data_IF_360917326013
#
_entry.id   IF_360917326013
#
_cell.length_a   1.000
_cell.length_b   1.000
_cell.length_c   1.000
_cell.angle_alpha   90.00
_cell.angle_beta   90.00
_cell.angle_gamma   90.00
#
_symmetry.space_group_name_H-M   'P 1'
#
loop_
_entity.id
_entity.type
_entity.pdbx_description
1 polymer ?
#
# COMPACT_ATOMS: atom_id res chain seq x y z
N UNK A 1 -30.50 -0.95 23.69
CA UNK A 1 -29.83 -0.33 24.48
C UNK A 1 -28.47 -1.24 24.83
N UNK A 2 -27.19 -1.65 24.15
CA UNK A 2 -25.75 -1.75 24.37
C UNK A 2 -25.08 -1.05 25.75
N UNK A 3 -24.91 -2.49 26.57
CA UNK A 3 -24.00 -1.71 27.52
C UNK A 3 -22.80 -2.72 26.75
N UNK A 4 -21.18 -1.93 26.88
CA UNK A 4 -20.00 -2.09 28.20
C UNK A 4 -19.05 -0.87 27.83
N UNK A 5 -18.82 -0.20 28.47
CA UNK A 5 -17.40 0.87 29.06
C UNK A 5 -17.43 1.73 30.31
N UNK A 6 -17.03 0.79 30.80
CA UNK A 6 -17.52 0.69 33.09
C UNK A 6 -18.96 1.24 32.90
N UNK A 7 -20.35 0.98 32.23
CA UNK A 7 -21.02 1.16 32.96
C UNK A 7 -21.59 2.70 32.66
N UNK A 8 -20.39 3.73 32.16
CA UNK A 8 -20.83 4.86 31.90
C UNK A 8 -21.92 5.63 31.41
N UNK A 9 -23.27 6.09 31.61
CA UNK A 9 -23.91 6.82 30.62
C UNK A 9 -23.48 7.76 29.89
N UNK A 10 -23.28 8.05 28.66
CA UNK A 10 -22.73 9.44 27.81
C UNK A 10 -23.04 10.73 28.61
N UNK A 11 -22.75 11.52 28.67
CA UNK A 11 -23.24 12.84 29.14
C UNK A 11 -23.09 13.89 28.28
N UNK A 12 -22.79 13.92 26.64
CA UNK A 12 -23.05 14.17 25.93
C UNK A 12 -23.20 13.54 24.38
N UNK A 13 -23.53 14.17 23.54
CA UNK A 13 -23.34 13.39 22.10
C UNK A 13 -22.00 13.14 21.81
N UNK A 14 -20.78 14.08 21.95
CA UNK A 14 -19.57 13.98 22.37
C UNK A 14 -19.16 13.10 22.61
N UNK A 15 -19.15 12.94 24.10
CA UNK A 15 -18.83 11.81 24.96
C UNK A 15 -19.68 10.32 24.21
N UNK A 16 -20.37 10.10 23.65
CA UNK A 16 -20.71 8.50 23.51
C UNK A 16 -20.21 8.54 22.38
N UNK A 17 -19.65 9.21 21.48
CA UNK A 17 -19.07 9.18 20.48
C UNK A 17 -17.19 8.69 20.54
N UNK A 18 -16.67 9.11 21.81
CA UNK A 18 -15.57 8.73 22.68
C UNK A 18 -15.69 7.69 22.39
N UNK A 19 -17.01 7.15 23.56
CA UNK A 19 -17.13 6.15 24.07
C UNK A 19 -17.11 4.81 23.26
N UNK A 20 -17.95 5.05 21.92
CA UNK A 20 -18.19 4.61 20.56
C UNK A 20 -16.82 4.00 20.12
N UNK A 21 -15.91 4.94 20.10
CA UNK A 21 -14.76 5.03 19.02
C UNK A 21 -13.97 4.30 20.17
N UNK A 22 -13.70 4.26 21.50
CA UNK A 22 -12.74 3.68 21.99
C UNK A 22 -13.59 2.27 22.30
N UNK A 23 -14.59 1.87 22.09
CA UNK A 23 -15.01 0.28 22.25
C UNK A 23 -14.75 0.00 21.15
N UNK A 24 -15.01 0.57 19.97
CA UNK A 24 -14.66 0.27 18.43
C UNK A 24 -13.35 -0.68 18.59
N UNK A 25 -12.23 0.30 18.99
CA UNK A 25 -11.12 0.85 18.50
C UNK A 25 -10.45 -0.70 19.99
N UNK A 26 -10.65 -0.99 21.53
CA UNK A 26 -10.75 -1.97 22.37
C UNK A 26 -11.02 -3.53 21.06
N UNK A 27 -12.29 -3.24 20.64
CA UNK A 27 -13.18 -4.58 20.04
C UNK A 27 -11.89 -4.84 18.69
N UNK A 28 -11.68 -3.68 17.56
CA UNK A 28 -10.87 -4.19 16.96
C UNK A 28 -9.09 -4.88 16.97
N UNK A 29 -8.51 -4.19 18.51
CA UNK A 29 -7.37 -4.73 18.84
C UNK A 29 -7.77 -6.20 19.62
N UNK A 30 -8.59 -6.59 19.81
CA UNK A 30 -8.88 -7.86 20.55
C UNK A 30 -8.64 -9.03 19.46
N UNK A 31 -9.48 -8.75 18.75
CA UNK A 31 -9.55 -9.23 16.74
C UNK A 31 -7.69 -9.19 16.23
N UNK A 32 -7.15 -8.35 16.08
CA UNK A 32 -5.98 -7.71 15.78
C UNK A 32 -5.07 -9.42 16.82
N UNK A 33 -5.12 -8.85 18.06
CA UNK A 33 -4.38 -9.84 19.09
C UNK A 33 -4.44 -11.36 18.90
N UNK A 34 -5.66 -11.62 18.31
CA UNK A 34 -5.98 -12.48 18.51
C UNK A 34 -5.94 -13.68 17.13
N UNK A 35 -5.66 -12.78 16.01
CA UNK A 35 -5.37 -12.97 14.68
C UNK A 35 -3.72 -13.48 14.73
N UNK A 36 -3.06 -12.37 15.19
CA UNK A 36 -1.86 -12.67 15.57
C UNK A 36 -1.56 -13.74 16.22
N UNK A 37 -2.07 -14.04 17.67
CA UNK A 37 -1.64 -15.37 18.52
C UNK A 37 -1.24 -16.59 17.66
N UNK A 38 -3.23 -16.38 16.89
CA UNK A 38 -3.07 -17.89 15.87
C UNK A 38 -2.33 -18.04 14.78
N UNK A 39 -1.49 -17.01 14.72
CA UNK A 39 -0.95 -17.30 13.48
C UNK A 39 1.09 -17.37 13.67
N UNK A 40 0.94 -18.93 13.18
CA UNK A 40 2.32 -19.24 13.16
C UNK A 40 2.84 -19.20 11.75
N UNK A 41 3.67 -18.12 11.99
CA UNK A 41 4.84 -17.97 10.85
C UNK A 41 5.81 -18.60 10.24
N UNK A 42 5.26 -19.27 9.20
CA UNK A 42 6.80 -19.92 8.49
C UNK A 42 7.69 -19.73 7.88
N UNK A 43 7.76 -18.31 7.48
CA UNK A 43 9.17 -17.75 6.68
C UNK A 43 9.04 -16.07 7.23
N UNK A 44 10.31 -15.59 7.18
CA UNK A 44 11.20 -14.48 7.60
C UNK A 44 10.90 -13.49 7.08
N UNK A 45 11.02 -13.63 5.41
CA UNK A 45 10.72 -12.51 4.58
C UNK A 45 9.90 -11.58 4.71
N UNK A 46 8.74 -12.05 4.94
CA UNK A 46 7.02 -10.96 5.06
C UNK A 46 7.78 -9.99 6.20
N UNK A 47 8.80 -10.36 7.45
CA UNK A 47 8.74 -9.69 8.79
C UNK A 47 8.83 -8.02 8.00
N UNK A 48 9.85 -8.08 6.75
CA UNK A 48 10.47 -6.88 6.60
C UNK A 48 9.05 -5.57 6.19
N UNK A 49 8.17 -5.90 5.56
CA UNK A 49 7.48 -4.97 5.38
C UNK A 49 6.05 -4.79 6.85
N UNK A 50 6.25 -5.50 7.90
CA UNK A 50 4.71 -5.90 8.65
C UNK A 50 4.19 -6.92 7.82
N UNK A 51 4.34 -7.14 6.78
CA UNK A 51 3.28 -8.28 5.78
C UNK A 51 2.71 -9.46 6.62
N UNK A 52 3.84 -9.85 7.45
CA UNK A 52 3.05 -10.94 8.34
C UNK A 52 1.32 -10.58 9.11
N UNK A 53 1.65 -9.74 9.15
CA UNK A 53 0.24 -9.21 10.05
C UNK A 53 -0.75 -9.08 9.64
N UNK A 54 -0.47 -8.88 8.33
CA UNK A 54 -1.56 -8.48 6.87
C UNK A 54 -1.76 -9.73 6.48
N UNK A 55 -0.64 -11.43 6.49
CA UNK A 55 -1.46 -12.42 6.27
C UNK A 55 -2.16 -12.97 7.21
N UNK A 56 -1.63 -12.60 8.49
CA UNK A 56 -2.47 -13.32 9.57
C UNK A 56 -4.01 -12.50 9.84
N UNK A 57 -4.36 -11.11 9.42
CA UNK A 57 -5.49 -10.95 9.06
C UNK A 57 -6.36 -11.53 8.35
N UNK A 58 -6.11 -11.47 7.14
CA UNK A 58 -6.22 -12.49 5.91
C UNK A 58 -6.39 -13.82 6.21
N UNK A 59 -5.46 -14.98 6.65
CA UNK A 59 -5.82 -15.76 7.08
C UNK A 59 -6.73 -15.91 7.86
N UNK A 60 -7.41 -14.90 9.38
CA UNK A 60 -8.38 -15.08 10.08
C UNK A 60 -9.73 -14.25 9.30
N UNK A 61 -9.93 -14.18 8.39
CA UNK A 61 -11.24 -13.46 7.92
C UNK A 61 -11.29 -11.77 8.56
N UNK A 62 -10.48 -11.11 9.10
CA UNK A 62 -10.28 -9.66 9.36
C UNK A 62 -11.23 -9.26 8.53
N UNK A 63 -12.39 -8.07 8.68
CA UNK A 63 -13.24 -7.34 8.00
C UNK A 63 -12.30 -5.98 6.80
N UNK A 64 -11.58 -5.65 7.47
CA UNK A 64 -10.48 -5.17 6.30
C UNK A 64 -10.10 -5.57 4.98
N UNK A 65 -10.52 -4.43 4.16
CA UNK A 65 -10.31 -4.23 2.82
C UNK A 65 -9.22 -3.81 2.14
N UNK A 66 -8.43 -2.76 3.48
CA UNK A 66 -7.70 -2.07 2.71
C UNK A 66 -6.19 -1.77 3.36
N UNK A 67 -5.13 -2.21 3.54
CA UNK A 67 -4.35 -2.52 4.44
C UNK A 67 -2.82 -1.30 3.95
N UNK A 68 -2.06 -0.99 4.86
CA UNK A 68 -1.36 0.07 4.27
C UNK A 68 -0.17 -0.17 5.24
N UNK A 69 1.46 -0.50 4.50
CA UNK A 69 2.30 -0.95 4.80
C UNK A 69 3.35 -0.06 4.42
N UNK A 70 4.71 -0.10 5.26
CA UNK A 70 5.37 0.56 4.81
C UNK A 70 6.88 0.29 5.35
N UNK A 71 7.71 0.68 4.44
CA UNK A 71 9.39 -0.12 4.88
C UNK A 71 9.74 0.85 6.53
N UNK A 72 9.79 0.26 7.24
CA UNK A 72 10.55 0.95 8.31
C UNK A 72 11.63 1.32 8.08
N UNK A 73 12.06 2.35 8.74
CA UNK A 73 13.89 3.09 8.48
C UNK A 73 14.08 2.64 7.20
N UNK A 74 13.10 3.07 5.77
CA UNK A 74 13.61 2.83 4.67
C UNK A 74 14.98 4.03 4.46
N UNK A 75 15.86 3.51 3.44
CA UNK A 75 16.93 4.40 2.68
C UNK A 75 16.61 4.51 0.97
N UNK A 76 14.88 4.14 1.04
CA UNK A 76 14.81 5.04 -0.49
C UNK A 76 14.81 6.41 -0.45
N UNK A 77 15.25 7.30 0.55
CA UNK A 77 14.79 8.53 0.58
C UNK A 77 16.65 9.49 0.72
N UNK A 78 17.49 8.57 0.26
CA UNK A 78 19.07 8.65 0.87
C UNK A 78 19.24 9.60 -0.69
N UNK A 79 20.15 10.79 -0.65
CA UNK A 79 20.82 10.91 -1.48
C UNK A 79 21.95 11.09 -1.58
N UNK A 80 22.55 9.94 -0.76
CA UNK A 80 24.18 10.20 -1.23
C UNK A 80 24.25 8.72 -1.30
N UNK A 81 25.57 8.25 -2.13
CA UNK A 81 26.08 6.92 -2.25
C UNK A 81 24.70 5.82 -2.35
N UNK A 82 23.71 6.54 -2.99
CA UNK A 82 22.40 5.76 -2.86
C UNK A 82 22.26 4.36 -3.67
N UNK A 83 23.18 3.94 -4.62
CA UNK A 83 23.24 2.57 -5.52
C UNK A 83 22.71 1.72 -4.46
N UNK A 84 23.55 1.29 -3.54
CA UNK A 84 23.97 0.18 -2.64
C UNK A 84 22.65 -0.01 -1.97
N UNK A 85 22.64 1.06 -0.98
CA UNK A 85 21.77 1.22 -0.08
C UNK A 85 20.18 1.12 -1.10
N UNK A 86 19.62 1.64 -2.07
CA UNK A 86 18.68 1.47 -2.61
C UNK A 86 18.47 -0.21 -3.65
N UNK A 87 19.50 -0.46 -4.07
CA UNK A 87 19.24 -1.89 -4.50
C UNK A 87 19.25 -2.63 -3.52
N UNK A 88 19.25 -2.64 -2.51
CA UNK A 88 19.18 -3.40 -1.18
C UNK A 88 17.77 -3.28 -0.67
N UNK A 89 17.29 -2.34 -0.87
CA UNK A 89 16.06 -1.62 -0.27
C UNK A 89 14.88 -2.10 -0.99
N UNK A 90 15.02 -2.06 -2.52
CA UNK A 90 14.33 -3.11 -3.62
C UNK A 90 14.95 -4.43 -3.31
N UNK A 91 15.56 -5.09 -3.27
CA UNK A 91 15.52 -6.39 -2.76
C UNK A 91 14.50 -6.79 -1.69
N UNK A 92 14.99 -5.96 -0.30
CA UNK A 92 13.94 -6.31 0.85
C UNK A 92 12.64 -6.03 0.18
N UNK A 93 11.78 -5.32 -0.68
CA UNK A 93 10.62 -5.31 -1.11
C UNK A 93 10.30 -6.56 -1.67
N UNK A 94 11.12 -6.79 -2.85
CA UNK A 94 10.95 -8.16 -3.95
C UNK A 94 10.61 -9.30 -2.73
N UNK A 95 11.76 -9.30 -2.13
CA UNK A 95 11.50 -10.63 -1.08
C UNK A 95 10.00 -10.83 -0.24
N UNK A 96 9.74 -9.58 0.83
CA UNK A 96 8.52 -9.32 1.74
C UNK A 96 7.07 -9.59 0.23
N UNK A 97 7.53 -9.15 -0.65
CA UNK A 97 6.34 -9.03 -1.48
C UNK A 97 6.25 -10.81 -2.04
N UNK A 98 7.54 -11.17 -2.59
CA UNK A 98 7.13 -12.60 -3.10
C UNK A 98 6.45 -13.67 -1.96
N UNK A 99 7.55 -13.62 -0.54
CA UNK A 99 7.20 -13.80 0.44
C UNK A 99 5.40 -14.16 1.08
N UNK A 100 4.88 -12.89 0.95
CA UNK A 100 4.14 -12.24 0.93
C UNK A 100 2.46 -13.66 -0.09
N UNK A 101 2.67 -13.18 -1.60
CA UNK A 101 2.28 -14.11 -2.24
C UNK A 101 2.33 -15.42 -2.21
N UNK A 102 3.80 -15.89 -1.45
CA UNK A 102 3.53 -17.64 -1.04
C UNK A 102 2.78 -17.73 0.03
N UNK A 103 2.52 -16.94 0.85
CA UNK A 103 1.42 -16.90 2.20
C UNK A 103 0.07 -17.51 1.37
N UNK A 104 -0.08 -16.45 0.32
CA UNK A 104 -1.65 -16.08 0.15
C UNK A 104 -2.05 -17.29 -0.67
N UNK A 105 -0.86 -17.98 -1.49
CA UNK A 105 -1.22 -19.25 -2.07
C UNK A 105 -1.44 -20.24 -1.31
N UNK A 106 -0.31 -20.54 0.05
CA UNK A 106 -0.90 -21.52 0.96
C UNK A 106 -2.56 -21.52 1.01
N UNK A 107 -2.70 -20.09 1.30
CA UNK A 107 -4.15 -19.82 1.84
C UNK A 107 -5.31 -19.75 0.74
N UNK A 108 -4.84 -20.28 -0.30
CA UNK A 108 -5.75 -20.64 -1.53
C UNK A 108 -6.93 -18.73 -1.79
N UNK A 109 -5.83 -17.96 -1.43
CA UNK A 109 -6.55 -16.25 -1.39
C UNK A 109 -5.78 -15.57 -2.32
N UNK A 110 -4.79 -15.84 -2.77
CA UNK A 110 -3.59 -15.07 -4.37
C UNK A 110 -4.88 -14.64 -4.73
N UNK A 111 -6.18 -15.21 -5.34
CA UNK A 111 -6.50 -13.99 -6.49
C UNK A 111 -7.77 -13.42 -5.41
N UNK A 112 -7.21 -13.64 -4.92
CA UNK A 112 -8.76 -11.99 -3.42
C UNK A 112 -7.56 -10.66 -3.09
N UNK A 113 -6.57 -11.07 -3.85
CA UNK A 113 -6.11 -9.54 -3.26
C UNK A 113 -4.91 -9.33 -4.17
N UNK A 114 -4.89 -7.82 -4.21
CA UNK A 114 -3.99 -6.92 -4.80
C UNK A 114 -3.35 -6.17 -3.99
N UNK A 115 -1.53 -6.39 -4.07
CA UNK A 115 -0.65 -5.66 -3.78
C UNK A 115 -0.46 -3.99 -4.72
N UNK A 116 -0.67 -3.00 -4.10
CA UNK A 116 -0.33 -1.64 -5.24
C UNK A 116 0.96 -0.86 -4.32
N UNK A 117 2.02 -1.11 -4.81
CA UNK A 117 3.52 -0.60 -4.43
C UNK A 117 3.63 1.13 -5.56
N UNK A 118 3.94 1.48 -4.46
CA UNK A 118 4.02 3.24 -4.70
C UNK A 118 4.73 4.23 -3.94
N UNK A 119 5.43 5.18 -4.30
CA UNK A 119 6.05 6.19 -3.63
C UNK A 119 5.56 7.70 -4.09
N UNK A 120 5.42 8.28 -2.77
CA UNK A 120 5.01 9.79 -3.11
C UNK A 120 6.18 10.86 -3.41
N UNK A 121 7.33 10.35 -4.23
CA UNK A 121 8.19 10.98 -4.76
C UNK A 121 8.71 10.12 -6.24
N UNK A 122 9.77 10.70 -6.92
CA UNK A 122 10.62 9.43 -7.79
C UNK A 122 11.80 10.57 -7.66
N UNK A 123 12.59 10.32 -8.77
CA UNK A 123 13.73 10.66 -9.02
C UNK A 123 14.24 11.61 -10.09
N UNK A 124 14.91 12.37 -10.01
CA UNK A 124 14.99 12.76 -11.30
C UNK A 124 16.48 12.44 -11.76
N UNK A 125 16.53 12.31 -13.33
CA UNK A 125 17.69 11.78 -14.33
C UNK A 125 18.60 11.77 -13.93
N UNK A 126 19.35 13.02 -13.71
CA UNK A 126 21.05 13.30 -13.40
C UNK A 126 21.67 12.87 -11.83
N UNK A 127 22.17 12.12 -11.79
CA UNK A 127 22.85 11.93 -10.59
C UNK A 127 23.64 13.17 -10.65
N UNK A 128 23.12 13.26 -8.56
CA UNK A 128 23.97 14.65 -7.87
C UNK A 128 25.52 14.38 -7.17
N UNK A 129 26.56 15.39 -7.16
CA UNK A 129 27.16 15.75 -6.73
C UNK A 129 27.88 14.53 -5.68
N UNK A 130 26.74 13.91 -5.10
CA UNK A 130 27.15 12.99 -4.24
C UNK A 130 26.90 11.38 -4.00
N UNK A 131 26.65 11.24 -5.35
CA UNK A 131 26.86 10.07 -6.34
C UNK A 131 25.17 9.45 -5.66
N UNK A 132 24.29 10.23 -5.60
CA UNK A 132 22.92 9.95 -5.70
C UNK A 132 22.18 10.81 -6.25
N UNK A 133 20.82 10.97 -6.23
CA UNK A 133 19.33 11.74 -6.96
C UNK A 133 18.75 12.35 -6.02
N UNK A 134 18.93 13.63 -6.28
CA UNK A 134 17.13 13.93 -6.40
C UNK A 134 15.92 14.09 -6.65
N UNK A 135 15.01 14.34 -5.45
CA UNK A 135 13.72 14.26 -5.60
C UNK A 135 13.16 14.69 -6.73
N UNK A 136 12.60 13.86 -7.61
CA UNK A 136 11.70 13.90 -9.05
C UNK A 136 10.03 13.70 -8.66
N UNK A 137 9.58 14.74 -9.49
CA UNK A 137 7.85 14.20 -9.69
C UNK A 137 7.68 13.53 -10.55
N UNK A 138 8.20 12.01 -10.75
CA UNK A 138 7.61 11.08 -11.61
C UNK A 138 8.23 9.80 -10.94
N UNK A 139 7.56 8.56 -10.97
CA UNK A 139 8.02 7.21 -10.40
C UNK A 139 7.40 6.23 -11.28
N UNK A 140 8.01 4.65 -10.81
CA UNK A 140 7.52 3.74 -11.20
C UNK A 140 6.44 3.37 -10.15
N UNK A 141 4.98 2.39 -10.30
CA UNK A 141 4.31 1.95 -9.61
C UNK A 141 3.92 0.32 -10.14
N UNK A 142 3.93 -0.33 -9.06
CA UNK A 142 3.50 -1.25 -9.63
C UNK A 142 2.57 -2.16 -8.92
N UNK A 143 0.91 -2.95 -9.48
CA UNK A 143 -0.29 -3.48 -8.97
C UNK A 143 0.29 -4.70 -9.32
N UNK A 144 0.17 -5.80 -8.53
CA UNK A 144 0.36 -7.08 -8.50
C UNK A 144 -0.78 -7.71 -7.73
N UNK A 145 -1.48 -9.03 -8.48
CA UNK A 145 -2.55 -9.90 -7.23
C UNK A 145 -2.72 -10.91 -8.59
N UNK A 146 -3.77 -11.78 -8.22
CA UNK A 146 -4.21 -13.05 -9.19
C UNK A 146 -5.12 -12.87 -9.97
N UNK A 147 -5.67 -11.73 -9.46
CA UNK A 147 -6.80 -10.93 -10.58
C UNK A 147 -6.23 -9.58 -11.28
N UNK A 148 -5.36 -9.19 -11.58
CA UNK A 148 -4.65 -7.78 -12.03
C UNK A 148 -4.17 -8.99 -13.45
N UNK A 149 -4.76 -8.08 -14.49
CA UNK A 149 -4.46 -8.01 -15.59
C UNK A 149 -2.96 -7.37 -16.59
N UNK A 150 -2.34 -8.78 -16.61
CA UNK A 150 -0.43 -8.41 -16.45
C UNK A 150 -0.42 -7.45 -17.81
N UNK A 151 0.82 -6.16 -17.30
CA UNK A 151 0.94 -5.15 -18.76
C UNK A 151 1.47 -4.13 -18.13
N UNK A 152 2.17 -3.36 -19.08
CA UNK A 152 2.52 -2.01 -19.11
C UNK A 152 1.61 -0.87 -19.03
N UNK A 153 0.96 -0.25 -18.64
CA UNK A 153 0.14 1.01 -18.32
C UNK A 153 0.91 1.75 -18.47
N UNK A 154 0.48 2.90 -19.63
CA UNK A 154 0.98 3.64 -20.09
C UNK A 154 2.62 3.97 -21.07
N UNK A 155 3.38 4.42 -21.29
CA UNK A 155 4.45 4.81 -22.35
C UNK A 155 5.61 4.80 -21.86
N UNK A 156 6.88 3.90 -22.40
CA UNK A 156 7.88 3.88 -21.83
C UNK A 156 7.93 5.69 -21.62
N UNK A 157 9.05 5.95 -20.56
CA UNK A 157 9.35 7.49 -20.30
C UNK A 157 10.87 7.73 -20.78
N UNK A 158 11.09 9.15 -21.27
CA UNK A 158 12.62 9.64 -22.09
C UNK A 158 13.22 10.08 -20.84
N UNK A 159 14.37 9.51 -20.93
CA UNK A 159 15.69 9.57 -19.93
C UNK A 159 16.51 11.40 -20.49
N UNK A 160 16.34 12.38 -21.49
CA UNK A 160 16.71 12.93 -22.06
C UNK A 160 15.79 13.87 -22.39
N UNK A 161 14.21 13.88 -22.67
CA UNK A 161 13.16 14.55 -23.10
C UNK A 161 12.55 15.17 -21.74
N UNK A 162 13.13 16.26 -20.67
CA UNK A 162 12.57 15.99 -19.23
C UNK A 162 12.07 17.57 -19.56
N UNK A 163 11.71 17.92 -18.05
CA UNK A 163 10.81 19.24 -17.84
C UNK A 163 11.60 19.59 -16.57
N UNK A 164 11.22 20.75 -16.36
CA UNK A 164 11.58 21.80 -15.24
C UNK A 164 12.50 21.35 -14.13
N UNK A 165 13.50 21.50 -14.23
CA UNK A 165 14.50 21.31 -13.41
C UNK A 165 14.55 19.86 -12.94
N UNK A 166 15.41 18.95 -14.50
CA UNK A 166 15.67 17.70 -14.20
C UNK A 166 14.63 16.33 -14.12
N UNK A 167 13.37 17.08 -14.25
CA UNK A 167 12.20 16.28 -14.35
C UNK A 167 11.70 14.98 -15.08
N UNK A 168 11.63 13.60 -14.81
CA UNK A 168 10.86 13.02 -15.86
C UNK A 168 9.88 13.71 -16.12
N UNK A 169 8.82 13.71 -17.41
CA UNK A 169 7.82 13.87 -17.93
C UNK A 169 6.95 12.45 -17.61
N UNK A 170 5.61 13.03 -16.50
CA UNK A 170 5.15 11.39 -16.22
C UNK A 170 4.33 11.06 -18.34
N UNK A 171 4.17 9.76 -17.74
CA UNK A 171 3.23 9.07 -19.00
C UNK A 171 1.68 8.85 -18.54
N UNK A 172 1.72 8.32 -17.71
CA UNK A 172 0.58 7.80 -16.64
C UNK A 172 0.46 9.04 -15.45
N UNK A 173 -0.78 9.46 -15.26
CA UNK A 173 -1.63 10.15 -14.52
C UNK A 173 -1.63 9.55 -12.99
N UNK A 174 -1.21 8.98 -11.92
CA UNK A 174 -1.14 8.24 -11.29
C UNK A 174 -2.51 7.89 -10.07
N UNK A 175 -3.32 9.32 -10.26
CA UNK A 175 -4.50 9.50 -9.74
C UNK A 175 -5.54 8.27 -10.61
N UNK A 176 -4.85 8.26 -11.88
CA UNK A 176 -5.62 7.08 -12.47
C UNK A 176 -5.66 5.54 -12.29
N UNK A 177 -4.14 5.44 -11.57
CA UNK A 177 -3.96 4.09 -10.59
C UNK A 177 -5.13 3.88 -9.97
N UNK A 178 -5.33 4.79 -8.52
CA UNK A 178 -6.36 4.98 -7.75
C UNK A 178 -7.52 4.62 -7.86
N UNK A 179 -8.13 5.52 -9.57
CA UNK A 179 -9.08 5.41 -9.80
C UNK A 179 -9.84 3.94 -10.38
N UNK A 180 -8.94 3.42 -11.17
CA UNK A 180 -8.85 1.74 -11.08
C UNK A 180 -8.68 0.79 -10.34
N UNK A 181 -8.05 0.95 -8.76
CA UNK A 181 -8.19 0.09 -7.83
C UNK A 181 -9.12 0.81 -7.23
N UNK A 182 -9.80 1.69 -7.01
CA UNK A 182 -11.30 2.36 -6.13
C UNK A 182 -12.43 1.59 -7.34
N UNK A 183 -12.64 1.80 -8.65
CA UNK A 183 -13.55 1.22 -8.95
C UNK A 183 -13.52 -0.19 -9.77
N UNK A 184 -12.59 -0.73 -10.23
CA UNK A 184 -12.77 -1.74 -10.79
C UNK A 184 -12.20 -2.94 -9.57
N UNK A 185 -11.00 -2.86 -8.69
CA UNK A 185 -10.64 -3.51 -7.43
C UNK A 185 -11.66 -3.56 -6.07
N UNK A 186 -11.93 -2.26 -6.11
CA UNK A 186 -12.64 -2.40 -4.31
C UNK A 186 -14.37 -2.21 -4.92
N UNK A 187 -15.25 -1.93 -6.27
CA UNK A 187 -16.33 -1.83 -6.84
C UNK A 187 -16.78 -0.74 -6.27
N UNK A 188 -16.11 0.58 -6.18
CA UNK A 188 -16.73 1.56 -5.81
C UNK A 188 -17.13 2.57 -7.08
N UNK A 189 -17.87 2.41 -8.13
CA UNK A 189 -17.89 2.99 -9.14
C UNK A 189 -18.06 4.69 -9.33
N UNK A 190 -17.66 5.32 -8.55
CA UNK A 190 -17.84 7.15 -7.84
C UNK A 190 -16.41 7.74 -7.24
N UNK A 191 -15.45 7.13 -7.95
CA UNK A 191 -13.78 7.50 -7.37
C UNK A 191 -13.91 9.11 -7.43
N UNK A 192 -14.30 9.58 -8.47
CA UNK A 192 -14.28 11.29 -7.91
C UNK A 192 -15.10 11.83 -6.42
N UNK A 193 -15.87 11.33 -6.14
CA UNK A 193 -16.56 11.80 -4.78
C UNK A 193 -14.54 11.60 -3.67
N UNK A 194 -13.90 10.49 -3.84
CA UNK A 194 -12.74 10.22 -3.47
C UNK A 194 -11.96 11.21 -3.70
N UNK A 195 -11.37 11.42 -4.89
CA UNK A 195 -10.11 12.28 -5.37
C UNK A 195 -10.69 13.33 -5.88
N UNK A 196 -11.67 13.60 -5.52
CA UNK A 196 -12.00 15.15 -6.03
C UNK A 196 -12.45 15.29 -7.43
N UNK A 197 -12.09 14.56 -8.57
CA UNK A 197 -11.96 14.65 -10.04
C UNK A 197 -12.28 13.36 -10.55
N UNK A 198 -12.63 13.63 -11.66
CA UNK A 198 -12.91 11.71 -12.27
C UNK A 198 -11.48 11.58 -13.05
N UNK A 199 -11.16 10.48 -12.93
CA UNK A 199 -10.31 9.60 -13.89
C UNK A 199 -10.55 8.89 -14.67
N UNK A 200 -10.32 8.27 -15.84
CA UNK A 200 -10.25 7.33 -16.83
C UNK A 200 -9.81 6.08 -16.07
N UNK A 201 -10.17 4.89 -15.66
CA UNK A 201 -9.22 3.65 -14.95
C UNK A 201 -8.46 3.46 -16.07
N UNK A 202 -7.50 2.55 -16.14
CA UNK A 202 -6.50 1.58 -16.66
C UNK A 202 -6.99 0.37 -17.50
N UNK A 203 -8.38 -0.48 -16.74
CA UNK A 203 -8.81 -1.57 -17.28
C UNK A 203 -7.77 -2.75 -16.54
N UNK A 204 -7.28 -2.34 -15.48
CA UNK A 204 -6.28 -3.79 -14.70
C UNK A 204 -7.24 -4.42 -14.20
N UNK A 205 -8.50 -4.72 -13.96
CA UNK A 205 -9.34 -5.64 -13.20
C UNK A 205 -10.07 -5.66 -14.25
N UNK A 206 -10.70 -7.27 -14.42
CA UNK A 206 -12.16 -7.60 -14.98
C UNK A 206 -13.32 -7.96 -14.53
#
# INVERSE_FOLDING_TARGET
>A
MGRLGNGQAARSEIHKFLLDVNQSAREASALVSQAWENYTSTRGDVRLLDLDKVVALIENDFPARLYYVRLRNSLFDTHVNQESPHNRQVQYCCDAVWGFFEEMKRLGKQDEVAVFIHSEFGRRVPENTSLGTDHGTANVSFVLGGGVEGGQYGKPVSLTDLVLGDNLQYTTDFRRVYATLIEEYLGYRKSENVLGGKFDTLGMFA
#
